data_IF_535168802062
#
_entry.id   IF_535168802062
#
_cell.length_a   1.000
_cell.length_b   1.000
_cell.length_c   1.000
_cell.angle_alpha   90.00
_cell.angle_beta   90.00
_cell.angle_gamma   90.00
#
_symmetry.space_group_name_H-M   'P 1'
#
loop_
_entity.id
_entity.type
_entity.pdbx_description
1 polymer ?
#
# COMPACT_ATOMS: atom_id res chain seq x y z
N UNK A 1 0.56 -0.04 -15.51
CA UNK A 1 1.41 0.74 -16.65
C UNK A 1 1.79 -0.55 -17.85
N UNK A 2 1.97 -2.04 -17.31
CA UNK A 2 2.57 -2.84 -17.89
C UNK A 2 1.23 -3.13 -19.16
N UNK A 3 0.10 -3.16 -18.61
CA UNK A 3 -0.84 -3.44 -19.15
C UNK A 3 -1.55 -2.28 -20.64
N UNK A 4 -0.93 -1.54 -19.98
CA UNK A 4 -1.26 -0.32 -21.72
C UNK A 4 0.12 -0.10 -22.01
N UNK A 5 1.55 -0.38 -21.71
CA UNK A 5 2.45 -0.35 -22.64
C UNK A 5 3.11 -2.06 -22.86
N UNK A 6 2.59 -2.51 -22.95
CA UNK A 6 2.92 -4.08 -23.12
C UNK A 6 4.17 -4.12 -23.37
N UNK A 7 4.98 -4.40 -24.61
CA UNK A 7 6.99 -4.53 -24.81
C UNK A 7 6.87 -3.12 -25.03
N UNK A 8 6.67 -2.21 -24.64
CA UNK A 8 6.99 -0.93 -25.04
C UNK A 8 7.58 -0.37 -23.57
N UNK A 9 8.82 0.53 -24.13
CA UNK A 9 9.56 1.05 -22.56
C UNK A 9 9.25 1.78 -22.15
N UNK A 10 9.17 2.45 -20.60
CA UNK A 10 8.24 3.36 -19.82
C UNK A 10 9.34 4.74 -20.42
N UNK A 11 11.02 4.70 -21.01
CA UNK A 11 12.14 5.03 -21.02
C UNK A 11 11.87 5.80 -22.30
N UNK A 12 10.69 6.02 -22.72
CA UNK A 12 11.12 7.00 -24.27
C UNK A 12 9.25 7.76 -24.09
N UNK A 13 9.52 8.90 -24.84
CA UNK A 13 8.42 10.01 -25.08
C UNK A 13 7.56 9.32 -25.59
N UNK A 14 6.16 9.58 -25.34
CA UNK A 14 4.77 9.06 -26.41
C UNK A 14 4.10 10.54 -26.65
N UNK A 15 3.02 10.17 -27.64
CA UNK A 15 2.22 10.76 -27.50
C UNK A 15 0.34 10.51 -26.86
N UNK A 16 -0.70 11.42 -26.70
CA UNK A 16 -1.63 10.71 -26.39
C UNK A 16 -2.31 10.43 -27.69
N UNK A 17 -2.95 9.62 -27.70
CA UNK A 17 -3.63 8.69 -28.40
C UNK A 17 -4.51 9.57 -30.07
N UNK A 18 -5.68 10.96 -28.72
CA UNK A 18 -6.36 11.41 -29.33
C UNK A 18 -6.20 13.10 -29.36
N UNK A 19 -5.00 13.33 -29.59
CA UNK A 19 -4.64 14.70 -29.56
C UNK A 19 -2.66 14.47 -29.25
N UNK A 20 -2.31 14.56 -30.64
CA UNK A 20 -0.71 14.48 -30.94
C UNK A 20 0.13 15.32 -30.38
N UNK A 21 -0.23 16.61 -29.83
CA UNK A 21 0.26 17.62 -30.05
C UNK A 21 0.64 17.44 -28.26
N UNK A 22 -0.17 16.76 -27.68
CA UNK A 22 0.07 16.36 -25.95
C UNK A 22 1.05 15.16 -26.00
N UNK A 23 2.58 15.53 -25.86
CA UNK A 23 3.52 14.67 -25.21
C UNK A 23 3.52 14.49 -24.26
N UNK A 24 3.74 12.73 -23.71
CA UNK A 24 3.69 12.06 -22.59
C UNK A 24 5.33 11.64 -22.39
N UNK A 25 5.28 11.94 -20.91
CA UNK A 25 6.55 11.16 -20.36
C UNK A 25 5.99 10.26 -19.23
N UNK A 26 6.46 8.79 -19.32
CA UNK A 26 6.02 7.74 -18.29
C UNK A 26 6.91 7.46 -17.32
N UNK A 27 6.58 7.38 -16.10
CA UNK A 27 7.28 6.63 -14.83
C UNK A 27 8.07 5.62 -15.14
N UNK A 28 9.14 5.67 -14.66
CA UNK A 28 9.85 4.01 -14.52
C UNK A 28 9.95 3.65 -13.37
N UNK A 29 8.13 2.57 -12.74
CA UNK A 29 8.06 2.20 -11.78
C UNK A 29 8.86 1.94 -11.07
N UNK A 30 9.99 0.71 -11.73
CA UNK A 30 10.93 -0.20 -11.02
C UNK A 30 11.46 0.96 -10.34
N UNK A 31 12.75 1.80 -11.09
CA UNK A 31 13.39 2.64 -10.76
C UNK A 31 13.12 3.74 -9.99
N UNK A 32 11.83 4.11 -9.75
CA UNK A 32 11.07 5.05 -8.85
C UNK A 32 11.16 4.31 -7.32
N UNK A 33 10.49 2.91 -7.27
CA UNK A 33 9.92 2.65 -6.26
C UNK A 33 11.04 1.83 -5.41
N UNK A 34 11.59 1.69 -6.37
CA UNK A 34 13.19 1.01 -5.76
C UNK A 34 13.68 2.15 -4.53
N UNK A 35 13.75 3.46 -5.16
CA UNK A 35 14.52 4.24 -4.35
C UNK A 35 13.29 4.60 -2.98
N UNK A 36 11.92 4.82 -3.53
CA UNK A 36 10.75 5.35 -2.64
C UNK A 36 10.38 4.35 -1.42
N UNK A 37 10.22 2.99 -1.98
CA UNK A 37 9.56 1.89 -1.10
C UNK A 37 11.06 0.84 -0.30
N UNK A 38 11.85 0.71 -1.50
CA UNK A 38 12.63 -0.48 -1.18
C UNK A 38 14.31 0.07 -0.35
N UNK A 39 14.32 1.13 -0.51
CA UNK A 39 15.48 1.99 -0.36
C UNK A 39 16.27 1.47 1.19
N UNK A 40 15.20 1.35 2.08
CA UNK A 40 15.64 0.83 3.41
C UNK A 40 15.01 -0.32 3.43
N UNK A 41 15.24 -1.59 2.81
CA UNK A 41 14.58 -3.04 2.83
C UNK A 41 15.65 -3.63 3.16
N UNK A 42 15.94 -3.61 3.99
CA UNK A 42 17.34 -4.88 4.33
C UNK A 42 17.01 -6.28 3.82
N UNK A 43 15.84 -6.66 3.66
CA UNK A 43 15.36 -8.07 2.88
C UNK A 43 15.22 -8.36 1.81
N UNK A 44 15.15 -6.86 0.60
CA UNK A 44 15.38 -6.97 -0.49
C UNK A 44 16.74 -7.38 -1.23
N UNK A 45 16.38 -7.84 -1.98
CA UNK A 45 18.34 -8.88 -2.79
C UNK A 45 18.58 -7.96 -3.20
N UNK A 46 18.40 -6.53 -3.50
CA UNK A 46 19.44 -5.29 -4.21
C UNK A 46 19.99 -4.50 -3.02
N UNK A 47 19.33 -5.01 -1.99
CA UNK A 47 19.64 -4.09 -0.77
C UNK A 47 21.43 -4.23 0.02
N UNK A 48 22.27 -3.13 -0.01
CA UNK A 48 21.77 -1.48 -0.39
C UNK A 48 21.71 -1.19 -1.14
N UNK A 49 20.78 -0.01 -1.65
CA UNK A 49 21.03 0.68 -3.06
C UNK A 49 22.38 1.19 -2.84
N UNK A 50 23.38 1.29 -3.66
CA UNK A 50 23.96 2.76 -4.17
C UNK A 50 24.19 3.39 -5.08
N UNK A 51 24.76 4.49 -5.30
CA UNK A 51 24.83 5.06 -6.58
C UNK A 51 25.33 4.62 -7.69
N UNK A 52 26.72 3.58 -7.18
CA UNK A 52 27.53 2.86 -7.80
C UNK A 52 26.23 1.87 -8.68
N UNK A 53 25.11 0.99 -7.92
CA UNK A 53 24.28 0.11 -8.10
C UNK A 53 23.60 0.83 -8.95
N UNK A 54 22.59 2.05 -8.69
CA UNK A 54 22.09 2.60 -9.39
C UNK A 54 22.41 2.83 -10.82
N UNK A 55 23.60 3.45 -10.76
CA UNK A 55 23.70 4.29 -12.13
C UNK A 55 24.50 3.12 -13.28
N UNK A 56 25.13 1.58 -12.65
CA UNK A 56 25.30 0.19 -13.52
C UNK A 56 24.03 0.00 -13.79
N UNK A 57 22.38 0.25 -13.41
CA UNK A 57 21.43 -0.33 -13.47
C UNK A 57 20.87 0.71 -14.98
N UNK A 58 21.45 1.86 -14.81
CA UNK A 58 21.12 3.15 -15.92
C UNK A 58 21.58 2.81 -17.19
N UNK A 59 23.35 2.44 -17.23
CA UNK A 59 23.55 2.06 -18.33
C UNK A 59 23.35 0.29 -18.93
N UNK A 60 22.73 -0.17 -18.37
CA UNK A 60 22.29 -1.84 -18.84
C UNK A 60 20.67 -1.69 -19.49
N UNK A 61 20.43 -0.20 -19.55
CA UNK A 61 19.13 0.04 -20.21
C UNK A 61 19.08 -0.35 -21.19
N UNK A 62 18.27 -0.32 -22.11
CA UNK A 62 18.25 -0.58 -23.58
C UNK A 62 18.96 0.51 -24.54
N UNK A 63 19.69 0.58 -25.18
CA UNK A 63 20.03 1.92 -26.54
C UNK A 63 18.90 2.69 -26.78
N UNK A 64 18.15 2.06 -27.15
CA UNK A 64 16.67 3.14 -27.86
C UNK A 64 15.96 3.89 -26.41
N UNK A 65 16.14 3.67 -24.89
CA UNK A 65 15.60 4.29 -24.09
C UNK A 65 16.64 5.37 -24.12
N UNK A 66 15.73 6.78 -24.16
CA UNK A 66 15.98 8.13 -24.39
C UNK A 66 15.76 9.45 -23.12
N UNK A 67 15.27 8.54 -22.14
CA UNK A 67 14.93 9.06 -21.04
C UNK A 67 14.50 8.17 -19.88
N UNK A 68 15.09 8.90 -18.76
CA UNK A 68 14.68 7.46 -17.58
C UNK A 68 13.54 8.63 -16.24
N UNK A 69 12.41 8.50 -16.13
CA UNK A 69 11.66 9.65 -15.78
C UNK A 69 11.66 9.15 -14.00
N UNK A 70 11.80 9.71 -12.89
CA UNK A 70 11.87 9.19 -11.83
C UNK A 70 11.01 9.81 -10.88
N UNK A 71 9.66 9.01 -11.03
CA UNK A 71 8.74 9.80 -9.99
C UNK A 71 7.75 9.56 -8.28
N UNK A 72 8.23 10.46 -7.65
CA UNK A 72 8.49 9.73 -5.60
C UNK A 72 7.69 10.96 -5.54
N UNK A 73 7.06 11.01 -3.86
CA UNK A 73 6.86 12.12 -3.83
C UNK A 73 7.76 12.50 -2.60
N UNK A 74 7.78 13.89 -2.30
CA UNK A 74 8.65 14.71 -1.64
C UNK A 74 8.75 14.08 0.00
N UNK A 75 8.24 13.76 0.34
CA UNK A 75 8.22 13.21 1.71
C UNK A 75 8.46 11.58 1.41
N UNK A 76 8.94 11.41 0.02
CA UNK A 76 10.11 10.02 0.00
C UNK A 76 11.22 9.88 1.20
N UNK A 77 11.85 11.50 1.26
CA UNK A 77 13.04 11.60 1.75
C UNK A 77 12.75 12.33 3.02
N UNK A 78 13.07 12.03 4.15
CA UNK A 78 12.58 12.21 5.28
C UNK A 78 11.53 11.35 6.43
N UNK A 79 10.31 11.23 5.51
CA UNK A 79 9.26 10.81 6.23
C UNK A 79 9.18 9.48 6.03
N UNK A 80 9.18 8.82 4.33
CA UNK A 80 8.80 7.23 4.66
C UNK A 80 10.48 6.80 4.22
N UNK A 81 11.52 7.44 3.87
CA UNK A 81 12.97 7.11 4.20
C UNK A 81 13.52 7.97 4.98
N UNK A 82 13.57 7.85 5.97
CA UNK A 82 14.44 8.13 7.07
C UNK A 82 15.79 8.87 6.77
N UNK A 83 16.40 9.69 7.25
CA UNK A 83 17.71 10.44 7.60
C UNK A 83 18.98 8.93 7.48
N UNK A 84 18.88 8.48 8.68
CA UNK A 84 19.78 7.03 9.16
C UNK A 84 19.88 6.30 8.20
N UNK A 85 18.86 5.77 7.15
CA UNK A 85 18.97 5.29 6.06
C UNK A 85 20.13 5.35 4.81
N UNK A 86 20.13 6.75 4.85
CA UNK A 86 21.73 7.10 3.86
C UNK A 86 20.66 7.70 3.12
N UNK A 87 19.51 8.01 2.72
CA UNK A 87 18.75 8.33 1.78
C UNK A 87 19.20 9.94 1.18
N UNK A 88 19.40 10.83 2.01
CA UNK A 88 19.94 11.85 2.16
C UNK A 88 21.71 11.91 1.13
N UNK A 89 22.27 11.08 1.66
CA UNK A 89 23.82 10.90 1.26
C UNK A 89 23.23 10.48 -0.32
N UNK A 90 22.73 9.16 -0.49
CA UNK A 90 22.40 8.54 -2.06
C UNK A 90 21.93 9.92 -2.68
N UNK A 91 21.13 10.39 -2.51
CA UNK A 91 20.67 11.91 -3.18
C UNK A 91 21.21 12.79 -3.56
N UNK A 92 21.95 13.53 -2.60
CA UNK A 92 23.35 14.33 -2.62
C UNK A 92 24.46 13.72 -3.83
N UNK A 93 25.00 12.35 -4.03
CA UNK A 93 25.39 11.57 -4.33
C UNK A 93 25.16 11.45 -5.91
N UNK A 94 24.34 11.06 -6.23
CA UNK A 94 23.43 10.75 -7.24
C UNK A 94 23.50 11.28 -8.35
N UNK A 95 23.46 12.88 -8.55
CA UNK A 95 23.66 13.48 -9.93
C UNK A 95 24.99 12.94 -10.34
N UNK A 96 26.00 13.42 -9.44
CA UNK A 96 27.83 13.31 -9.35
C UNK A 96 27.86 11.83 -10.08
N UNK A 97 27.48 10.58 -9.61
CA UNK A 97 27.58 9.53 -10.08
C UNK A 97 26.92 9.30 -11.11
N UNK A 98 26.26 9.70 -11.96
CA UNK A 98 25.50 9.85 -12.98
C UNK A 98 25.94 10.74 -14.29
N UNK A 99 26.84 11.73 -13.90
CA UNK A 99 27.41 12.40 -14.74
C UNK A 99 28.40 11.71 -15.23
N UNK A 100 29.06 11.48 -14.15
CA UNK A 100 30.64 10.34 -14.06
C UNK A 100 30.88 8.92 -14.91
N UNK A 101 29.23 7.89 -14.48
CA UNK A 101 29.53 6.93 -14.88
C UNK A 101 28.82 6.51 -16.07
N UNK A 102 27.55 7.30 -16.87
CA UNK A 102 26.75 7.55 -17.44
C UNK A 102 26.54 8.16 -18.56
N UNK A 103 25.96 8.33 -19.83
CA UNK A 103 26.01 9.42 -20.79
C UNK A 103 24.79 10.27 -20.47
N UNK A 104 23.94 9.94 -19.24
CA UNK A 104 22.50 10.59 -19.37
C UNK A 104 23.09 12.07 -18.72
N UNK A 105 21.87 12.53 -18.87
CA UNK A 105 21.83 14.26 -18.88
C UNK A 105 20.16 14.55 -17.83
N UNK A 106 20.47 15.36 -16.87
CA UNK A 106 19.08 16.01 -16.06
C UNK A 106 18.75 17.41 -17.27
N UNK A 107 17.21 16.92 -17.59
CA UNK A 107 16.65 17.85 -18.44
C UNK A 107 15.66 18.41 -17.76
N UNK A 108 14.71 19.22 -17.73
CA UNK A 108 13.26 19.76 -17.42
C UNK A 108 12.28 18.83 -18.37
N UNK A 109 10.92 18.91 -17.67
CA UNK A 109 10.02 18.36 -18.95
C UNK A 109 10.13 19.22 -20.28
N UNK A 110 10.27 20.34 -19.87
CA UNK A 110 9.76 21.47 -20.94
C UNK A 110 11.37 21.50 -21.86
N UNK A 111 12.36 21.32 -22.01
CA UNK A 111 13.57 20.85 -22.19
C UNK A 111 13.21 19.42 -23.44
N UNK A 112 12.88 18.89 -22.50
CA UNK A 112 12.94 16.78 -23.31
C UNK A 112 11.47 17.16 -24.21
N UNK A 113 10.46 18.08 -23.95
CA UNK A 113 9.25 18.67 -24.77
C UNK A 113 10.46 19.46 -26.29
N UNK A 114 11.37 19.54 -26.31
CA UNK A 114 11.80 20.24 -27.49
C UNK A 114 12.68 18.99 -28.10
N UNK A 115 13.22 18.70 -27.43
CA UNK A 115 14.70 17.56 -27.63
C UNK A 115 14.34 16.12 -28.29
N UNK A 116 13.19 15.39 -27.20
CA UNK A 116 12.37 14.26 -27.96
C UNK A 116 11.58 14.20 -28.52
N UNK A 117 11.08 13.01 -29.54
CA UNK A 117 10.36 13.05 -30.82
C UNK A 117 9.27 11.92 -29.88
N UNK A 118 8.05 11.86 -29.71
CA UNK A 118 7.63 10.87 -29.27
C UNK A 118 7.51 9.58 -30.60
N UNK A 119 7.82 8.79 -29.80
CA UNK A 119 7.98 7.68 -30.49
C UNK A 119 6.30 6.74 -31.11
N UNK A 120 5.38 6.35 -30.15
CA UNK A 120 3.97 6.30 -30.76
C UNK A 120 3.04 7.03 -29.85
N UNK A 121 1.72 6.59 -30.24
CA UNK A 121 0.43 7.12 -29.29
C UNK A 121 0.88 6.18 -28.16
N UNK A 122 0.15 6.48 -27.16
CA UNK A 122 -0.52 6.23 -26.08
C UNK A 122 -1.99 6.18 -25.64
N UNK A 123 -2.91 4.93 -25.55
CA UNK A 123 -4.22 4.48 -25.83
C UNK A 123 -4.25 4.21 -24.16
N UNK A 124 -5.02 4.82 -23.43
CA UNK A 124 -5.29 4.49 -21.98
C UNK A 124 -7.18 4.19 -22.49
N UNK A 125 -7.77 3.46 -22.11
CA UNK A 125 -9.67 2.96 -22.76
C UNK A 125 -9.96 3.52 -21.37
N UNK A 126 -9.64 3.29 -19.97
CA UNK A 126 -9.79 3.51 -18.92
C UNK A 126 -9.53 4.32 -17.93
N UNK A 127 -10.11 4.77 -17.16
CA UNK A 127 -8.99 5.83 -16.19
C UNK A 127 -7.72 4.64 -15.36
N UNK A 128 -7.03 5.45 -15.27
CA UNK A 128 -5.86 4.85 -14.25
C UNK A 128 -5.19 5.68 -13.95
N UNK A 129 -4.34 5.05 -12.27
CA UNK A 129 -3.68 5.82 -11.45
C UNK A 129 -2.32 4.97 -11.09
N UNK A 130 -1.29 5.97 -10.78
CA UNK A 130 -0.49 5.47 -10.59
C UNK A 130 -0.61 4.77 -8.75
N UNK A 131 -1.99 4.93 -7.93
CA UNK A 131 -1.89 4.55 -6.45
C UNK A 131 -1.96 2.97 -6.38
N UNK A 132 -2.38 2.52 -5.73
CA UNK A 132 -2.28 0.93 -4.57
C UNK A 132 -1.46 -0.09 -5.70
N UNK A 133 -2.29 -1.30 -5.96
CA UNK A 133 -1.45 -2.49 -6.54
C UNK A 133 -2.45 -2.36 -7.86
N UNK A 134 -3.71 -2.42 -7.99
CA UNK A 134 -4.57 -1.91 -9.01
C UNK A 134 -4.52 -0.82 -10.02
N UNK A 135 -3.88 -0.55 -9.91
CA UNK A 135 -2.85 1.39 -10.62
C UNK A 135 -4.81 1.51 -11.46
N UNK A 136 -5.95 1.48 -10.45
CA UNK A 136 -7.08 2.24 -11.16
C UNK A 136 -7.20 3.37 -10.33
N UNK A 137 -8.25 3.99 -10.35
CA UNK A 137 -9.07 4.87 -9.24
C UNK A 137 -9.61 4.47 -8.52
N UNK A 138 -9.82 3.29 -7.81
CA UNK A 138 -10.57 2.69 -6.79
C UNK A 138 -9.50 3.10 -5.20
N UNK A 139 -8.16 4.21 -5.21
CA UNK A 139 -8.01 4.78 -4.36
C UNK A 139 -9.16 6.06 -3.51
N UNK A 140 -9.65 6.37 -4.66
CA UNK A 140 -10.26 8.05 -4.44
C UNK A 140 -11.73 7.82 -4.58
N UNK A 141 -12.54 6.17 -5.71
CA UNK A 141 -13.61 6.26 -5.87
C UNK A 141 -14.00 4.50 -5.87
N UNK A 142 -13.74 3.99 -4.88
CA UNK A 142 -13.77 2.25 -4.65
C UNK A 142 -15.18 1.69 -3.97
N UNK A 143 -15.34 2.66 -3.14
CA UNK A 143 -16.92 2.23 -2.71
C UNK A 143 -17.67 3.26 -2.40
N UNK A 144 -19.07 2.86 -1.71
CA UNK A 144 -20.04 4.10 -1.70
C UNK A 144 -19.22 5.40 -1.04
N UNK A 145 -18.98 5.45 0.21
CA UNK A 145 -18.65 7.03 1.14
C UNK A 145 -18.16 7.63 -0.18
N UNK A 146 -17.23 6.73 -1.16
CA UNK A 146 -16.29 8.01 -1.50
C UNK A 146 -16.87 8.48 -2.97
N UNK A 147 -17.74 7.42 -3.77
CA UNK A 147 -18.59 7.55 -4.79
C UNK A 147 -19.93 9.00 -4.63
N UNK A 148 -20.17 8.51 -3.26
CA UNK A 148 -21.80 9.40 -2.56
C UNK A 148 -20.96 10.62 -2.42
N UNK A 149 -19.89 11.28 -1.74
CA UNK A 149 -19.31 12.66 -1.65
C UNK A 149 -18.97 13.15 -3.01
N UNK A 150 -18.06 12.28 -4.00
CA UNK A 150 -17.63 12.47 -5.13
C UNK A 150 -18.96 12.80 -6.16
N UNK A 151 -20.41 12.04 -6.12
CA UNK A 151 -21.44 12.51 -7.07
C UNK A 151 -22.14 13.95 -6.92
N UNK A 152 -22.24 14.16 -5.01
CA UNK A 152 -22.95 15.11 -4.44
C UNK A 152 -21.99 16.34 -4.76
N UNK A 153 -20.92 16.09 -4.72
CA UNK A 153 -19.97 17.13 -5.07
C UNK A 153 -20.16 18.15 -6.34
N UNK A 154 -20.16 17.10 -7.52
CA UNK A 154 -20.43 17.47 -9.06
C UNK A 154 -21.43 17.66 -9.22
N UNK A 155 -22.56 17.56 -8.65
CA UNK A 155 -24.25 17.88 -8.81
C UNK A 155 -23.75 19.52 -8.49
N UNK A 156 -23.24 20.10 -7.86
CA UNK A 156 -23.07 21.71 -7.77
C UNK A 156 -22.26 22.46 -8.56
N UNK A 157 -21.32 21.71 -9.85
CA UNK A 157 -20.84 21.93 -10.66
C UNK A 157 -21.65 23.37 -11.77
N UNK A 158 -22.75 22.87 -11.99
CA UNK A 158 -23.56 23.84 -12.68
C UNK A 158 -23.33 25.10 -12.20
N UNK A 159 -24.02 24.52 -10.93
CA UNK A 159 -24.32 26.15 -9.70
C UNK A 159 -23.59 26.91 -9.37
N UNK A 160 -22.09 26.46 -9.03
CA UNK A 160 -21.07 26.95 -8.85
C UNK A 160 -20.57 27.87 -9.93
N UNK A 161 -20.64 27.42 -10.99
CA UNK A 161 -19.67 27.75 -12.15
C UNK A 161 -20.44 29.25 -12.40
N UNK A 162 -21.61 29.53 -12.18
CA UNK A 162 -22.31 30.86 -12.28
C UNK A 162 -22.56 31.77 -11.33
N UNK A 163 -21.65 31.50 -10.08
CA UNK A 163 -20.95 32.51 -8.98
C UNK A 163 -20.02 33.34 -9.18
N UNK A 164 -19.72 34.36 -9.13
CA UNK A 164 -18.58 35.33 -9.01
C UNK A 164 -17.91 35.41 -7.52
N UNK A 165 -18.56 34.70 -7.03
CA UNK A 165 -17.90 35.42 -5.56
C UNK A 165 -16.83 34.38 -5.10
N UNK A 166 -15.58 35.27 -5.12
CA UNK A 166 -14.30 34.60 -4.81
C UNK A 166 -14.06 33.49 -4.02
N UNK A 167 -14.98 33.83 -2.83
CA UNK A 167 -14.97 32.96 -1.29
C UNK A 167 -15.35 31.59 -1.85
N UNK A 168 -16.40 31.65 -2.59
CA UNK A 168 -16.83 30.29 -3.04
C UNK A 168 -16.41 29.41 -4.24
N UNK A 169 -15.66 30.44 -5.00
CA UNK A 169 -14.85 29.86 -6.22
C UNK A 169 -13.62 28.99 -5.48
N UNK A 170 -13.31 29.73 -4.45
CA UNK A 170 -11.98 28.96 -3.64
C UNK A 170 -12.26 27.60 -2.74
N UNK A 171 -13.21 28.00 -2.22
CA UNK A 171 -13.94 26.84 -1.29
C UNK A 171 -14.37 25.63 -2.42
N UNK A 172 -15.21 25.47 -3.39
CA UNK A 172 -15.18 24.97 -4.26
C UNK A 172 -14.45 24.09 -4.64
N UNK A 173 -13.17 24.40 -4.81
CA UNK A 173 -11.47 23.96 -5.59
C UNK A 173 -10.95 23.19 -4.61
N UNK A 174 -11.05 23.86 -3.18
CA UNK A 174 -10.93 23.13 -2.31
C UNK A 174 -11.50 21.84 -1.47
N UNK A 175 -12.69 21.98 -1.69
CA UNK A 175 -13.40 20.75 -2.16
C UNK A 175 -13.30 19.82 -2.86
N UNK A 176 -12.73 19.97 -3.57
CA UNK A 176 -11.82 19.01 -5.22
C UNK A 176 -10.92 18.25 -4.63
N UNK A 177 -9.87 18.58 -3.52
CA UNK A 177 -8.72 18.30 -3.39
C UNK A 177 -9.09 16.30 -2.67
N UNK A 178 -8.30 15.69 -3.32
CA UNK A 178 -8.55 14.40 -3.61
C UNK A 178 -8.36 13.65 -2.85
N UNK A 179 -7.55 14.41 -1.21
CA UNK A 179 -7.31 13.55 -0.15
C UNK A 179 -8.59 13.15 0.73
N UNK A 180 -9.54 14.35 0.66
CA UNK A 180 -10.84 14.22 1.04
C UNK A 180 -11.38 12.30 0.15
N UNK A 181 -11.37 12.45 -0.82
CA UNK A 181 -11.86 11.11 -1.24
C UNK A 181 -11.50 9.70 -0.52
N UNK A 182 -9.70 10.01 -0.48
CA UNK A 182 -9.04 9.12 -0.15
C UNK A 182 -8.76 8.57 1.34
N UNK A 183 -9.07 9.76 1.91
CA UNK A 183 -9.47 9.23 3.55
C UNK A 183 -10.61 8.52 3.79
N UNK A 184 -11.66 8.37 2.94
CA UNK A 184 -13.13 7.87 2.55
C UNK A 184 -12.65 6.56 2.41
N UNK A 185 -11.30 6.16 1.57
CA UNK A 185 -10.88 4.85 1.25
C UNK A 185 -11.42 3.69 2.39
N UNK A 186 -11.52 2.40 1.72
CA UNK A 186 -11.75 1.10 2.40
C UNK A 186 -10.79 0.57 2.53
N UNK A 187 -9.94 0.52 1.74
CA UNK A 187 -8.50 -0.55 1.78
C UNK A 187 -7.85 -0.51 2.61
N UNK A 188 -7.76 0.07 3.85
CA UNK A 188 -7.15 0.09 5.24
C UNK A 188 -7.14 -1.36 5.83
N UNK A 189 -8.12 -2.30 5.05
CA UNK A 189 -8.23 -3.69 5.74
C UNK A 189 -7.80 -4.75 4.85
N UNK A 190 -7.46 -4.15 3.78
CA UNK A 190 -6.60 -5.34 2.47
C UNK A 190 -4.97 -4.83 1.95
N UNK A 191 -4.73 -3.51 2.95
CA UNK A 191 -3.03 -3.29 2.39
C UNK A 191 -2.70 -2.53 3.72
N UNK A 192 -2.13 -2.94 4.03
CA UNK A 192 -2.16 -1.80 5.91
C UNK A 192 -1.32 -0.86 6.23
N UNK A 193 -0.40 -0.66 4.61
CA UNK A 193 1.12 0.67 5.32
C UNK A 193 1.04 1.99 4.89
N UNK A 194 0.71 1.75 3.44
CA UNK A 194 0.81 2.99 3.16
C UNK A 194 -0.10 4.74 3.47
N UNK A 195 -1.48 3.70 4.02
CA UNK A 195 -2.79 4.51 3.97
C UNK A 195 -2.49 5.29 5.43
N UNK A 196 -1.83 4.39 5.95
CA UNK A 196 -2.05 4.68 8.12
C UNK A 196 -1.30 6.03 8.15
N UNK A 197 -0.26 6.78 7.09
CA UNK A 197 0.79 8.02 7.77
C UNK A 197 0.17 9.13 7.43
N UNK A 198 -0.93 9.20 6.91
CA UNK A 198 -1.75 10.70 6.43
C UNK A 198 -3.30 10.68 6.49
N UNK A 199 -3.98 9.73 7.29
CA UNK A 199 -5.62 10.55 7.57
C UNK A 199 -5.76 10.74 8.80
N UNK A 200 -6.37 12.33 9.01
CA UNK A 200 -6.37 12.79 10.16
C UNK A 200 -7.71 12.34 11.00
N UNK A 201 -8.28 11.42 10.24
CA UNK A 201 -9.46 10.48 10.71
C UNK A 201 -9.48 9.59 11.42
N UNK A 202 -10.41 8.88 12.06
CA UNK A 202 -10.18 7.70 13.00
C UNK A 202 -10.56 6.16 12.08
N UNK A 203 -10.95 6.85 11.36
CA UNK A 203 -12.01 5.44 10.33
C UNK A 203 -12.45 6.47 9.26
N UNK A 204 -12.85 5.60 7.92
CA UNK A 204 -13.51 6.33 6.28
C UNK A 204 -14.66 6.67 7.07
N UNK A 205 -15.47 6.62 7.88
CA UNK A 205 -16.63 7.10 8.05
C UNK A 205 -17.10 8.26 8.69
N UNK A 206 -15.91 8.70 9.72
CA UNK A 206 -15.63 10.13 10.39
C UNK A 206 -15.39 11.19 9.46
N UNK A 207 -14.39 10.28 8.37
CA UNK A 207 -14.00 11.61 7.20
C UNK A 207 -15.02 11.58 6.02
N UNK A 208 -16.15 10.39 6.11
CA UNK A 208 -17.43 11.23 5.39
C UNK A 208 -18.11 11.71 6.08
N UNK A 209 -18.16 11.73 7.17
CA UNK A 209 -19.31 12.42 8.23
C UNK A 209 -18.88 13.90 7.78
N UNK A 210 -17.43 13.95 8.56
CA UNK A 210 -17.12 15.28 8.25
C UNK A 210 -16.98 16.08 7.05
N UNK A 211 -17.02 15.76 5.75
CA UNK A 211 -16.92 15.86 4.82
C UNK A 211 -18.20 16.14 4.24
N UNK A 212 -19.18 15.67 4.71
CA UNK A 212 -20.51 15.71 4.26
C UNK A 212 -21.31 17.06 4.76
N UNK A 213 -20.58 17.27 5.86
CA UNK A 213 -21.11 18.25 6.88
C UNK A 213 -20.56 19.65 6.39
N UNK A 214 -19.16 19.53 5.95
CA UNK A 214 -18.55 20.42 5.71
C UNK A 214 -19.47 21.17 4.29
N UNK A 215 -19.79 19.92 3.47
CA UNK A 215 -20.27 20.26 1.91
C UNK A 215 -21.70 20.74 2.37
N UNK A 216 -22.33 19.94 3.08
CA UNK A 216 -23.90 20.45 3.51
C UNK A 216 -23.86 22.61 3.87
N UNK A 217 -22.74 23.12 4.57
CA UNK A 217 -22.52 24.25 4.92
C UNK A 217 -22.31 24.81 3.17
N UNK A 218 -21.50 24.62 2.80
CA UNK A 218 -20.76 25.45 1.25
C UNK A 218 -22.12 25.77 0.83
N UNK A 219 -22.73 24.08 0.52
CA UNK A 219 -24.07 24.18 -0.25
C UNK A 219 -25.32 25.64 0.40
N UNK A 220 -25.49 25.13 2.23
CA UNK A 220 -26.34 26.71 2.39
C UNK A 220 -25.23 27.80 1.89
N UNK A 221 -24.67 28.27 1.82
CA UNK A 221 -23.34 29.66 1.19
C UNK A 221 -23.44 29.70 -0.27
N UNK A 222 -23.87 28.54 -0.82
CA UNK A 222 -24.02 28.86 -2.67
C UNK A 222 -25.95 28.90 -2.44
N UNK A 223 -26.72 28.63 -1.39
CA UNK A 223 -28.45 29.38 -1.82
C UNK A 223 -27.93 30.54 -1.22
N UNK A 224 -27.34 31.16 -0.23
CA UNK A 224 -27.09 32.65 -0.01
C UNK A 224 -26.87 33.61 -1.03
N UNK A 225 -26.06 32.87 -2.53
CA UNK A 225 -25.76 33.20 -3.59
C UNK A 225 -26.78 33.36 -4.79
N UNK A 226 -28.59 33.23 -4.18
CA UNK A 226 -29.80 32.86 -5.32
C UNK A 226 -29.59 32.44 -5.81
N UNK A 227 -28.78 30.81 -5.27
CA UNK A 227 -28.84 29.41 -6.55
C UNK A 227 -29.84 28.88 -5.66
N UNK A 228 -30.79 28.13 -6.88
CA UNK A 228 -31.84 26.99 -6.15
C UNK A 228 -30.98 25.80 -5.63
N UNK A 229 -30.87 25.09 -4.42
CA UNK A 229 -29.82 23.53 -3.69
C UNK A 229 -30.85 23.20 -2.87
N UNK A 230 -32.14 23.55 -2.88
CA UNK A 230 -33.44 22.28 -2.43
C UNK A 230 -32.70 20.73 -1.86
N UNK A 231 -32.66 20.55 -3.47
CA UNK A 231 -32.86 18.86 -3.83
C UNK A 231 -31.10 18.26 -3.29
N UNK A 232 -30.33 19.06 -3.73
CA UNK A 232 -28.81 18.63 -3.02
C UNK A 232 -28.78 19.10 -1.66
N UNK A 233 -29.54 19.80 -0.66
CA UNK A 233 -30.17 20.09 0.70
C UNK A 233 -30.12 18.47 1.37
N UNK A 234 -31.44 18.21 0.44
CA UNK A 234 -32.11 17.16 0.93
C UNK A 234 -31.54 15.45 1.31
N UNK A 235 -30.89 15.41 -0.58
CA UNK A 235 -30.12 15.20 -0.49
C UNK A 235 -28.64 14.55 0.17
N UNK A 236 -28.12 15.72 0.91
CA UNK A 236 -27.11 15.57 1.51
C UNK A 236 -27.35 14.80 3.03
N UNK A 237 -28.54 15.60 3.47
CA UNK A 237 -29.20 15.07 4.84
C UNK A 237 -29.46 13.79 4.41
N UNK A 238 -30.33 12.81 3.73
CA UNK A 238 -30.34 11.64 3.66
C UNK A 238 -29.61 10.47 3.59
N UNK A 239 -28.55 11.30 2.95
CA UNK A 239 -26.83 10.38 2.75
C UNK A 239 -26.36 10.58 4.15
N UNK A 240 -26.32 11.72 4.47
CA UNK A 240 -25.73 11.80 5.99
C UNK A 240 -26.37 10.31 7.07
N UNK A 241 -27.64 10.55 7.02
CA UNK A 241 -28.53 9.76 7.84
C UNK A 241 -28.28 8.01 7.81
N UNK A 242 -28.52 7.68 6.31
CA UNK A 242 -27.97 6.54 6.21
C UNK A 242 -27.18 5.87 6.71
N UNK A 243 -25.79 6.94 6.12
CA UNK A 243 -24.44 6.43 6.38
C UNK A 243 -23.87 6.44 8.05
N UNK A 244 -24.54 7.30 8.79
CA UNK A 244 -24.76 7.38 10.37
C UNK A 244 -25.18 5.80 10.92
N UNK A 245 -25.89 5.62 10.21
CA UNK A 245 -26.96 4.39 10.11
C UNK A 245 -25.94 2.77 10.16
N UNK A 246 -25.43 3.06 8.98
CA UNK A 246 -24.09 2.57 8.17
C UNK A 246 -23.12 2.28 9.79
N UNK A 247 -22.37 2.92 9.88
CA UNK A 247 -21.53 3.18 10.64
C UNK A 247 -21.37 2.69 11.97
N UNK A 248 -22.83 3.06 12.74
CA UNK A 248 -23.13 2.46 13.71
C UNK A 248 -23.24 0.74 13.80
N UNK A 249 -23.75 -0.06 13.02
CA UNK A 249 -23.76 -0.94 12.18
C UNK A 249 -22.61 -1.45 11.95
N UNK A 250 -21.51 -1.13 11.49
CA UNK A 250 -20.29 -1.11 11.38
C UNK A 250 -19.59 -1.52 12.72
N UNK A 251 -19.62 -0.72 13.17
CA UNK A 251 -19.02 -0.39 14.96
C UNK A 251 -19.77 -1.93 15.60
N UNK A 252 -20.74 -1.52 15.73
CA UNK A 252 -21.30 -2.66 16.21
C UNK A 252 -20.63 -4.01 15.89
N UNK A 253 -20.99 -4.37 14.93
CA UNK A 253 -20.32 -5.45 13.89
C UNK A 253 -19.00 -5.71 14.64
N UNK A 254 -18.35 -4.56 14.18
CA UNK A 254 -16.39 -5.17 14.56
C UNK A 254 -16.35 -4.76 16.29
N UNK A 255 -16.90 -4.11 16.90
CA UNK A 255 -17.12 -4.36 18.36
C UNK A 255 -17.84 -5.93 19.23
N UNK A 256 -18.87 -6.28 18.29
CA UNK A 256 -19.00 -7.77 18.14
C UNK A 256 -18.18 -9.01 17.91
N UNK A 257 -17.41 -8.60 16.39
CA UNK A 257 -16.24 -9.46 16.06
C UNK A 257 -15.06 -9.60 17.34
N UNK A 258 -14.71 -8.00 17.87
CA UNK A 258 -13.85 -7.73 18.82
C UNK A 258 -14.26 -8.53 20.10
N UNK A 259 -15.28 -8.75 20.48
CA UNK A 259 -16.02 -9.02 21.80
C UNK A 259 -16.26 -10.62 21.64
N UNK A 260 -16.21 -11.37 20.39
CA UNK A 260 -16.26 -13.07 20.09
C UNK A 260 -15.09 -13.04 20.00
N UNK A 261 -13.68 -12.21 19.58
CA UNK A 261 -12.62 -12.92 19.96
C UNK A 261 -11.86 -12.06 21.06
N UNK A 262 -12.57 -11.50 21.83
CA UNK A 262 -11.98 -11.72 23.11
C UNK A 262 -12.43 -12.27 24.53
N UNK A 263 -13.86 -12.83 24.27
CA UNK A 263 -14.77 -13.85 24.56
C UNK A 263 -14.16 -15.40 24.09
N UNK A 264 -13.42 -15.65 23.11
CA UNK A 264 -12.70 -16.73 22.97
C UNK A 264 -11.10 -16.24 23.21
N UNK A 265 -10.76 -16.15 24.70
CA UNK A 265 -9.23 -16.39 24.63
C UNK A 265 -8.60 -17.14 24.03
N UNK A 266 -7.48 -16.43 23.07
CA UNK A 266 -6.87 -16.96 22.47
C UNK A 266 -6.01 -18.06 22.88
N UNK A 267 -6.65 -19.25 22.35
CA UNK A 267 -6.15 -20.46 22.25
C UNK A 267 -4.50 -19.86 21.09
N UNK A 268 -3.67 -20.13 21.54
CA UNK A 268 -2.40 -20.12 20.59
C UNK A 268 -2.42 -21.44 19.57
N UNK A 269 -2.19 -21.77 18.34
CA UNK A 269 -2.33 -22.69 17.60
C UNK A 269 -1.17 -23.12 17.29
N UNK A 270 -0.74 -24.29 16.90
CA UNK A 270 0.61 -25.06 16.04
C UNK A 270 1.14 -24.09 15.13
N UNK A 271 -0.09 -23.32 14.72
CA UNK A 271 0.26 -22.61 12.81
C UNK A 271 0.95 -20.92 13.37
N UNK A 272 0.55 -20.82 14.61
CA UNK A 272 0.67 -19.46 15.29
C UNK A 272 2.70 -19.06 15.42
N UNK A 273 3.32 -20.20 15.55
CA UNK A 273 4.56 -20.24 15.67
C UNK A 273 5.35 -19.38 14.41
N UNK A 274 4.49 -19.49 13.33
CA UNK A 274 5.22 -18.73 12.32
C UNK A 274 5.50 -17.29 12.49
N UNK A 275 5.21 -16.25 13.60
CA UNK A 275 4.41 -15.14 13.54
C UNK A 275 5.07 -14.73 15.34
N UNK A 276 6.01 -15.86 15.44
CA UNK A 276 6.76 -15.66 17.05
C UNK A 276 8.06 -14.93 16.88
N UNK A 277 8.18 -14.20 17.67
CA UNK A 277 9.76 -13.89 17.78
C UNK A 277 10.82 -15.22 17.81
N UNK A 278 12.27 -15.03 17.20
CA UNK A 278 13.20 -15.67 17.62
C UNK A 278 13.50 -16.32 19.18
N UNK A 279 12.98 -14.95 20.07
CA UNK A 279 13.19 -15.51 21.36
C UNK A 279 12.15 -16.18 21.82
N UNK A 280 11.19 -16.00 21.73
CA UNK A 280 9.85 -16.93 21.90
C UNK A 280 9.90 -18.21 21.43
N UNK A 281 10.07 -18.53 20.32
CA UNK A 281 10.52 -19.63 19.57
C UNK A 281 11.64 -20.70 20.00
N UNK A 282 12.44 -20.28 20.46
CA UNK A 282 13.93 -20.64 21.84
C UNK A 282 13.28 -21.03 22.54
N UNK A 283 12.21 -20.01 23.42
CA UNK A 283 12.08 -20.71 24.79
C UNK A 283 11.21 -21.85 24.94
N UNK A 284 10.26 -21.69 23.78
CA UNK A 284 9.25 -23.39 23.30
C UNK A 284 10.49 -24.12 23.23
N UNK A 285 11.10 -24.33 22.46
CA UNK A 285 11.88 -25.09 22.15
C UNK A 285 12.88 -25.94 22.88
N UNK A 286 12.86 -25.32 24.66
CA UNK A 286 13.52 -25.64 26.07
C UNK A 286 12.65 -26.13 26.35
N UNK A 287 11.09 -26.32 26.19
CA UNK A 287 10.22 -27.16 26.93
C UNK A 287 9.45 -28.41 26.19
N UNK A 288 9.80 -28.41 24.90
CA UNK A 288 9.31 -29.51 23.89
C UNK A 288 10.85 -30.60 23.69
N UNK A 289 10.64 -32.14 23.98
CA UNK A 289 11.39 -32.79 23.16
C UNK A 289 11.45 -32.86 21.94
N UNK A 290 13.05 -33.33 21.15
CA UNK A 290 12.94 -33.45 20.09
C UNK A 290 12.20 -34.38 19.54
N UNK A 291 11.64 -35.54 20.01
CA UNK A 291 10.92 -36.58 19.11
C UNK A 291 9.33 -36.31 18.96
N UNK A 292 8.51 -35.08 20.04
CA UNK A 292 7.60 -34.25 19.88
C UNK A 292 7.45 -33.45 18.91
N UNK A 293 8.83 -32.71 18.69
CA UNK A 293 8.98 -31.40 17.58
C UNK A 293 9.20 -32.26 16.74
N UNK A 294 10.03 -33.23 15.90
CA UNK A 294 9.97 -34.25 14.86
C UNK A 294 8.72 -34.61 14.41
N UNK A 295 7.43 -35.36 15.60
CA UNK A 295 6.74 -35.54 14.99
C UNK A 295 5.97 -34.24 14.68
N UNK A 296 5.91 -33.41 15.03
CA UNK A 296 4.50 -32.44 14.91
C UNK A 296 4.88 -31.50 13.52
N UNK A 297 6.05 -31.77 13.17
CA UNK A 297 6.93 -30.66 11.89
C UNK A 297 6.49 -32.23 10.96
N UNK A 298 6.31 -33.15 11.02
CA UNK A 298 5.66 -34.37 9.60
C UNK A 298 4.18 -33.45 9.39
N UNK A 299 4.29 -33.57 7.55
CA UNK A 299 3.03 -32.79 7.37
C UNK A 299 2.92 -31.91 7.32
N UNK A 300 3.88 -30.92 7.83
CA UNK A 300 3.59 -29.05 8.02
C UNK A 300 4.06 -28.76 6.70
N UNK A 301 4.09 -27.66 6.55
CA UNK A 301 4.09 -26.29 5.31
C UNK A 301 5.93 -26.12 5.54
N UNK A 302 6.17 -25.74 4.34
CA UNK A 302 7.81 -25.63 4.71
C UNK A 302 7.63 -24.22 5.08
N UNK A 303 7.01 -23.12 5.01
CA UNK A 303 7.35 -22.30 5.57
C UNK A 303 7.87 -22.35 7.42
N UNK A 304 6.84 -23.11 7.92
CA UNK A 304 6.61 -23.08 9.06
C UNK A 304 7.83 -23.92 9.69
N UNK A 305 8.25 -25.18 9.29
CA UNK A 305 9.66 -25.60 9.29
C UNK A 305 10.64 -24.75 9.44
N UNK A 306 10.99 -23.99 8.49
CA UNK A 306 12.10 -22.53 7.81
C UNK A 306 12.22 -22.05 9.13
N UNK A 307 10.99 -21.80 10.00
CA UNK A 307 10.92 -20.85 10.65
C UNK A 307 11.44 -21.55 12.13
N UNK A 308 11.09 -22.67 12.42
CA UNK A 308 11.34 -23.41 13.26
C UNK A 308 13.22 -24.21 13.82
N UNK A 309 12.71 -24.62 12.56
CA UNK A 309 14.19 -25.79 12.62
C UNK A 309 15.84 -24.62 13.38
N UNK A 310 16.04 -23.62 12.47
CA UNK A 310 17.08 -22.68 12.40
C UNK A 310 17.42 -21.97 14.02
N UNK A 311 16.43 -22.16 14.89
CA UNK A 311 16.23 -21.64 16.24
C UNK A 311 16.51 -23.49 17.36
N UNK A 312 17.48 -24.06 16.57
CA UNK A 312 17.49 -25.70 17.05
C UNK A 312 19.12 -25.37 17.69
N UNK A 313 19.29 -26.10 18.86
CA UNK A 313 20.78 -25.95 19.20
C UNK A 313 21.53 -27.18 18.23
N UNK A 314 22.81 -27.09 17.97
CA UNK A 314 23.53 -28.28 17.02
C UNK A 314 23.19 -28.96 17.39
N UNK A 315 23.43 -29.55 19.21
CA UNK A 315 22.91 -31.12 19.37
C UNK A 315 21.29 -30.71 19.08
N UNK A 316 20.80 -30.37 19.17
CA UNK A 316 19.29 -30.87 19.17
C UNK A 316 19.05 -30.88 17.30
N UNK A 317 19.58 -29.87 16.60
CA UNK A 317 19.36 -30.43 15.25
C UNK A 317 19.97 -31.98 14.51
N UNK A 318 21.16 -32.32 15.23
CA UNK A 318 21.45 -33.73 15.00
C UNK A 318 21.10 -34.53 15.37
N UNK A 319 20.19 -34.33 16.42
CA UNK A 319 18.77 -34.94 16.87
C UNK A 319 17.99 -35.67 15.67
N UNK A 320 17.25 -34.48 15.63
CA UNK A 320 16.18 -33.94 14.77
C UNK A 320 16.85 -34.66 13.31
N UNK A 321 17.64 -34.57 12.76
CA UNK A 321 18.04 -34.88 11.40
C UNK A 321 17.88 -36.13 11.53
N UNK A 322 18.56 -37.53 12.17
CA UNK A 322 18.22 -38.85 12.67
C UNK A 322 17.03 -39.13 12.75
N UNK A 323 16.37 -38.42 13.92
CA UNK A 323 15.03 -38.87 14.09
C UNK A 323 13.70 -38.81 12.59
N UNK A 324 13.91 -37.78 12.63
CA UNK A 324 13.40 -37.39 11.01
C UNK A 324 13.52 -38.70 9.83
N UNK A 325 15.18 -39.07 9.42
CA UNK A 325 15.32 -40.05 8.43
C UNK A 325 14.55 -41.38 8.90
N UNK A 326 14.65 -41.68 10.51
CA UNK A 326 14.15 -43.12 10.89
C UNK A 326 12.30 -43.21 11.08
N UNK A 327 11.83 -41.46 10.94
CA UNK A 327 10.17 -41.63 11.01
C UNK A 327 9.96 -41.49 9.38
N UNK A 328 9.60 -42.47 8.77
CA UNK A 328 9.41 -42.67 7.52
C UNK A 328 7.84 -42.72 7.10
N UNK A 329 7.47 -42.76 7.96
CA UNK A 329 5.49 -42.62 8.07
C UNK A 329 4.85 -42.63 9.66
N UNK A 330 4.66 -41.34 9.87
CA UNK A 330 3.45 -41.41 11.27
C UNK A 330 2.42 -41.54 10.62
N UNK A 331 1.54 -42.55 11.90
CA UNK A 331 -0.28 -41.87 11.30
C UNK A 331 -0.82 -40.26 11.83
N UNK A 332 -1.44 -40.02 11.12
CA UNK A 332 -2.12 -38.68 11.32
C UNK A 332 -2.80 -38.39 12.38
N UNK A 333 -3.42 -39.50 13.26
CA UNK A 333 -3.66 -39.76 14.23
C UNK A 333 -2.48 -39.12 15.66
N UNK A 334 -1.07 -39.65 15.48
CA UNK A 334 0.02 -39.23 15.77
C UNK A 334 0.84 -37.82 15.73
N UNK A 335 0.60 -37.48 14.41
CA UNK A 335 0.48 -35.96 14.43
C UNK A 335 -0.09 -35.14 14.79
N UNK A 336 -1.24 -35.44 14.92
CA UNK A 336 -2.59 -34.57 15.93
C UNK A 336 -2.36 -34.34 17.13
N UNK A 337 -1.31 -35.58 17.79
CA UNK A 337 -1.20 -35.58 19.01
C UNK A 337 0.35 -34.99 19.44
N UNK A 338 1.10 -34.59 18.70
CA UNK A 338 2.67 -34.50 18.40
C UNK A 338 2.21 -32.60 18.58
N UNK A 339 1.13 -32.43 17.55
CA UNK A 339 0.92 -30.70 17.44
C UNK A 339 0.24 -30.19 18.63
N UNK A 340 -0.79 -31.15 19.33
CA UNK A 340 -1.65 -30.79 20.27
C UNK A 340 -1.00 -30.82 21.54
N UNK A 341 0.32 -31.39 21.70
CA UNK A 341 1.17 -31.27 22.87
C UNK A 341 2.30 -30.21 22.42
N UNK A 342 2.96 -29.65 21.51
CA UNK A 342 3.43 -28.33 21.03
C UNK A 342 2.19 -27.00 21.41
N UNK A 343 1.24 -27.33 21.41
CA UNK A 343 -0.34 -26.24 21.55
C UNK A 343 -0.49 -26.02 22.94
N UNK A 344 -0.45 -27.09 23.72
CA UNK A 344 -0.35 -27.50 25.25
C UNK A 344 0.47 -26.37 25.80
N UNK A 345 1.87 -26.43 25.21
CA UNK A 345 2.62 -25.74 25.90
C UNK A 345 3.11 -24.73 25.38
N UNK A 346 2.80 -24.28 24.42
CA UNK A 346 2.25 -22.60 23.24
C UNK A 346 1.51 -21.93 24.74
N UNK A 347 0.55 -22.48 24.74
CA UNK A 347 -0.15 -21.78 25.47
C UNK A 347 -0.01 -21.78 26.94
N UNK A 348 0.59 -22.60 27.70
CA UNK A 348 1.54 -22.40 29.16
C UNK A 348 1.96 -21.27 29.16
N UNK A 349 3.15 -21.65 28.02
CA UNK A 349 4.42 -20.37 28.29
C UNK A 349 3.83 -19.22 27.96
N UNK A 350 2.83 -18.81 26.47
CA UNK A 350 2.19 -17.57 26.02
C UNK A 350 0.77 -17.39 25.95
N UNK A 351 0.43 -18.17 26.49
CA UNK A 351 -1.54 -17.76 26.39
C UNK A 351 -1.55 -17.00 27.69
N UNK A 352 -3.20 -16.37 27.74
CA UNK A 352 -3.26 -15.44 28.19
C UNK A 352 -4.53 -15.92 29.56
#
# INVERSE_FOLDING_TARGET
AKHVLGWRSPNMMYTNAINPNLKLLLKNFRLSDDIAFRFSNQGWNEWPLTTDKFTQWLNELDKKDEVVNLFMDYETFGEHQWEETGIFDFMAALPGAIYKNTDLKFATPKELGKQLQPVAPVHVPYPISWADEERDITAWLGNDLQNEAFNKLNALSSKVKHINNPSIQRDWLYLQTSDHFYYMSTKWFSDGDVHKYFNPYGNPYDAFINYMNVLSDFIIRVENEGVDVDEELKDIKEAVSSMSEKAEKAVKKAAKKVKETLEKGKELNFDDIKDMSDSAIKKLLKEIDIETLTGALKDTKEDLAERIIPNLSTKARKEYDKLEKELKKVKKSDIRKYRKMVEDKLNELFGK
#
